data_IF_266078659486
#
_entry.id   IF_266078659486
#
_cell.length_a   1.000
_cell.length_b   1.000
_cell.length_c   1.000
_cell.angle_alpha   90.00
_cell.angle_beta   90.00
_cell.angle_gamma   90.00
#
_symmetry.space_group_name_H-M   'P 1'
#
loop_
_entity.id
_entity.type
_entity.pdbx_description
1 polymer ?
#
# COMPACT_ATOMS: atom_id res chain seq x y z
N UNK A 1 26.00 -2.63 16.90
CA UNK A 1 25.32 -3.74 17.76
C UNK A 1 24.05 -4.39 16.68
N UNK A 2 24.33 -4.99 16.35
CA UNK A 2 22.86 -5.58 15.48
C UNK A 2 21.70 -5.35 15.73
N UNK A 3 20.74 -4.73 15.97
CA UNK A 3 19.42 -3.95 16.29
C UNK A 3 18.26 -5.37 16.92
N UNK A 4 18.19 -6.47 16.41
CA UNK A 4 17.41 -7.92 16.40
C UNK A 4 15.92 -7.24 16.31
N UNK A 5 15.85 -7.06 15.37
CA UNK A 5 13.65 -6.61 14.72
C UNK A 5 13.54 -7.39 14.16
N UNK A 6 12.38 -7.66 14.48
CA UNK A 6 11.23 -8.73 13.75
C UNK A 6 10.04 -8.26 13.28
N UNK A 7 10.43 -8.33 12.14
CA UNK A 7 8.85 -7.50 11.63
C UNK A 7 7.94 -9.08 10.89
N UNK A 8 6.97 -9.00 11.25
CA UNK A 8 5.73 -10.31 10.86
C UNK A 8 4.88 -9.52 10.14
N UNK A 9 4.26 -10.35 9.29
CA UNK A 9 3.33 -9.94 8.25
C UNK A 9 2.79 -11.48 7.77
N UNK A 10 1.63 -11.57 7.47
CA UNK A 10 0.92 -12.02 6.69
C UNK A 10 0.92 -13.03 4.97
N UNK A 11 1.62 -11.58 4.71
CA UNK A 11 1.87 -11.27 3.24
C UNK A 11 2.92 -10.69 2.83
N UNK A 12 3.91 -11.58 2.48
CA UNK A 12 5.07 -11.17 1.52
C UNK A 12 5.94 -11.57 0.25
N UNK A 13 6.78 -10.46 -0.61
CA UNK A 13 7.16 -11.26 -2.06
C UNK A 13 7.23 -13.08 -1.83
N UNK A 14 6.99 -13.98 -3.03
CA UNK A 14 6.62 -12.92 -4.13
C UNK A 14 5.13 -12.40 -4.57
N UNK A 15 4.11 -12.40 -3.50
CA UNK A 15 2.86 -11.61 -3.14
C UNK A 15 2.89 -10.60 -3.29
N UNK A 16 2.48 -9.62 -4.05
CA UNK A 16 2.64 -7.86 -4.26
C UNK A 16 1.22 -7.34 -4.01
N UNK A 17 1.31 -7.01 -2.39
CA UNK A 17 0.47 -6.21 -2.20
C UNK A 17 0.91 -4.61 -1.07
N UNK A 18 0.07 -4.30 -1.19
CA UNK A 18 0.91 -2.58 -0.13
C UNK A 18 1.53 -2.70 0.85
N UNK A 19 0.63 -3.56 1.54
CA UNK A 19 1.43 -4.14 3.17
C UNK A 19 2.79 -4.96 2.61
N UNK A 20 2.68 -5.66 1.94
CA UNK A 20 4.13 -6.44 1.88
C UNK A 20 4.98 -5.60 1.22
N UNK A 21 4.47 -4.89 0.38
CA UNK A 21 5.59 -3.66 -0.36
C UNK A 21 6.28 -2.70 1.04
N UNK A 22 5.50 -2.33 2.25
CA UNK A 22 6.01 -1.49 3.01
C UNK A 22 6.92 -2.40 3.75
N UNK A 23 6.48 -3.23 4.61
CA UNK A 23 7.07 -4.06 5.27
C UNK A 23 8.43 -5.02 4.25
N UNK A 24 8.33 -4.69 3.15
CA UNK A 24 10.32 -5.42 2.00
C UNK A 24 10.80 -4.13 2.58
N UNK A 25 10.28 -2.47 2.27
CA UNK A 25 10.96 -1.49 2.53
C UNK A 25 11.36 -0.96 3.94
N UNK A 26 10.41 -1.69 4.99
CA UNK A 26 10.75 -1.44 6.38
C UNK A 26 12.08 -2.40 6.34
N UNK A 27 12.12 -3.48 5.88
CA UNK A 27 13.34 -4.51 6.33
C UNK A 27 14.46 -4.23 5.75
N UNK A 28 14.63 -3.96 4.13
CA UNK A 28 15.68 -3.17 3.26
C UNK A 28 16.01 -2.28 4.10
N UNK A 29 15.34 -1.05 4.51
CA UNK A 29 16.32 0.25 4.59
C UNK A 29 16.90 -0.35 6.05
N UNK A 30 15.83 -0.69 7.53
CA UNK A 30 16.80 -1.02 8.87
C UNK A 30 17.74 -1.89 8.49
N UNK A 31 17.98 -3.54 7.47
CA UNK A 31 19.03 -3.99 7.53
C UNK A 31 20.27 -2.95 7.29
N UNK A 32 19.77 -2.02 6.24
CA UNK A 32 21.31 -1.38 5.67
C UNK A 32 21.77 0.04 6.87
N UNK A 33 20.80 0.64 7.54
CA UNK A 33 20.85 1.44 8.40
C UNK A 33 21.64 0.78 9.95
N UNK A 34 21.18 -0.57 10.26
CA UNK A 34 21.07 -0.97 11.24
C UNK A 34 21.65 -2.54 11.71
N UNK A 35 21.17 -3.20 10.83
CA UNK A 35 21.56 -4.81 10.63
C UNK A 35 20.95 -5.37 11.53
N UNK A 36 20.88 -6.85 11.41
CA UNK A 36 19.77 -7.56 12.39
C UNK A 36 18.67 -7.68 12.37
N UNK A 37 17.86 -7.50 11.28
CA UNK A 37 16.40 -7.56 10.62
C UNK A 37 15.92 -8.69 10.02
N UNK A 38 14.69 -9.39 10.72
CA UNK A 38 14.34 -10.40 10.08
C UNK A 38 13.24 -10.19 10.23
N UNK A 39 12.37 -11.04 8.84
CA UNK A 39 10.82 -10.90 8.37
C UNK A 39 10.43 -12.23 8.56
N UNK A 40 9.43 -12.28 9.28
CA UNK A 40 8.53 -13.58 9.83
C UNK A 40 7.37 -13.76 8.30
N UNK A 41 6.92 -14.25 8.15
CA UNK A 41 6.08 -14.92 7.02
C UNK A 41 5.70 -16.28 6.56
N UNK A 42 3.59 -16.09 6.09
CA UNK A 42 4.26 -17.28 5.90
C UNK A 42 5.38 -18.22 4.47
N UNK A 43 5.06 -19.38 4.36
CA UNK A 43 6.14 -19.88 3.42
C UNK A 43 5.04 -19.91 2.21
N UNK A 44 5.46 -19.00 1.20
CA UNK A 44 4.98 -19.30 -0.79
C UNK A 44 5.95 -20.44 -1.05
N UNK A 45 4.76 -21.65 -1.22
CA UNK A 45 5.90 -22.33 -2.41
C UNK A 45 6.40 -21.99 -3.20
N UNK A 46 7.64 -22.32 -3.80
CA UNK A 46 8.17 -21.68 -4.72
C UNK A 46 9.19 -20.87 -4.51
N UNK A 47 8.70 -19.93 -3.44
CA UNK A 47 9.43 -18.58 -3.44
C UNK A 47 10.90 -18.98 -2.75
N UNK A 48 11.81 -18.09 -3.52
CA UNK A 48 13.26 -17.71 -2.84
C UNK A 48 13.29 -16.32 -2.22
N UNK A 49 13.56 -16.66 -0.97
CA UNK A 49 13.78 -15.55 -0.16
C UNK A 49 15.21 -15.41 0.23
N UNK A 50 16.13 -15.97 -0.64
CA UNK A 50 18.21 -16.19 -0.68
C UNK A 50 18.33 -14.46 -1.22
N UNK A 51 16.98 -14.09 -1.73
CA UNK A 51 17.52 -12.77 -3.02
C UNK A 51 17.72 -11.26 -2.00
N UNK A 52 17.22 -11.92 -0.67
CA UNK A 52 17.05 -10.46 -0.14
C UNK A 52 18.25 -10.29 1.16
N UNK A 53 18.68 -9.35 1.39
CA UNK A 53 19.80 -8.64 1.66
C UNK A 53 19.50 -8.97 3.45
N UNK A 54 18.18 -9.24 3.49
CA UNK A 54 18.30 -9.54 5.56
C UNK A 54 17.76 -11.03 5.62
N UNK A 55 17.25 -11.32 6.57
CA UNK A 55 17.03 -12.45 7.10
C UNK A 55 15.72 -12.75 6.96
N UNK A 56 14.61 -13.69 6.00
CA UNK A 56 13.11 -14.22 6.11
C UNK A 56 13.00 -15.74 6.71
N UNK A 57 12.09 -15.75 7.87
CA UNK A 57 11.95 -16.97 8.50
C UNK A 57 10.69 -17.22 7.77
N UNK A 58 10.58 -17.98 7.10
CA UNK A 58 8.77 -18.68 6.44
C UNK A 58 8.72 -19.44 7.40
N UNK A 59 7.72 -19.73 7.94
CA UNK A 59 6.82 -20.89 8.85
C UNK A 59 5.87 -21.45 8.08
N UNK A 60 4.87 -22.75 8.10
CA UNK A 60 4.42 -23.35 7.97
C UNK A 60 2.77 -22.56 7.34
N UNK A 61 2.64 -22.82 6.14
CA UNK A 61 1.22 -22.72 5.63
C UNK A 61 0.68 -23.06 4.61
N UNK A 62 -0.53 -22.96 4.37
CA UNK A 62 -1.07 -23.78 3.41
C UNK A 62 -1.81 -22.84 2.39
N UNK A 63 -1.93 -23.34 0.79
CA UNK A 63 -2.33 -22.80 -0.25
C UNK A 63 -4.36 -22.10 -0.15
N UNK A 64 -4.26 -20.75 -0.39
CA UNK A 64 -5.99 -20.52 -0.23
C UNK A 64 -6.17 -20.73 -1.88
N UNK A 65 -7.57 -21.75 -1.23
CA UNK A 65 -7.90 -21.74 -2.47
C UNK A 65 -8.80 -20.71 -3.70
N UNK A 66 -8.75 -21.56 -5.21
CA UNK A 66 -8.70 -20.33 -5.71
C UNK A 66 -8.17 -19.23 -5.71
N UNK A 67 -7.18 -18.69 -5.26
CA UNK A 67 -6.50 -17.81 -4.79
C UNK A 67 -4.68 -17.56 -4.66
N UNK A 68 -4.42 -18.13 -6.03
CA UNK A 68 -2.80 -18.17 -5.88
C UNK A 68 -2.40 -16.83 -6.45
N UNK A 69 -1.51 -16.79 -5.99
CA UNK A 69 -0.53 -17.29 -4.89
C UNK A 69 -0.26 -16.82 -3.87
N UNK A 70 -1.57 -16.95 -3.01
CA UNK A 70 -2.01 -16.23 -1.83
C UNK A 70 -1.54 -17.35 -0.54
N UNK A 71 -1.48 -17.34 0.45
CA UNK A 71 -1.33 -18.33 1.45
C UNK A 71 -1.93 -18.33 2.93
N UNK A 72 -2.39 -19.12 3.67
CA UNK A 72 -2.86 -19.18 4.64
C UNK A 72 -1.70 -19.64 5.91
N UNK A 73 -0.98 -18.50 6.61
CA UNK A 73 -0.10 -19.28 7.70
C UNK A 73 -1.06 -20.15 8.36
N UNK A 74 0.03 -21.12 9.17
CA UNK A 74 -0.70 -21.65 10.32
C UNK A 74 0.79 -21.58 11.53
N UNK A 75 1.05 -20.57 11.76
CA UNK A 75 2.03 -20.79 13.25
C UNK A 75 1.62 -21.35 14.34
N UNK A 76 0.63 -21.17 14.81
CA UNK A 76 0.36 -21.71 15.94
C UNK A 76 0.48 -23.61 16.00
N UNK A 77 0.70 -24.09 15.11
CA UNK A 77 0.90 -25.60 14.88
C UNK A 77 1.71 -25.92 14.22
N UNK A 78 2.75 -24.98 14.65
CA UNK A 78 4.22 -25.19 14.38
C UNK A 78 5.29 -24.67 15.79
N UNK A 79 4.93 -25.89 16.58
CA UNK A 79 5.49 -25.72 17.55
C UNK A 79 7.34 -25.47 17.51
N UNK A 80 8.21 -26.21 16.53
CA UNK A 80 9.20 -26.03 16.40
C UNK A 80 9.62 -24.52 16.14
N UNK A 81 8.74 -23.99 14.69
CA UNK A 81 9.13 -22.62 14.47
C UNK A 81 9.01 -22.00 15.33
N UNK A 82 7.69 -21.70 16.40
CA UNK A 82 7.52 -20.60 17.64
C UNK A 82 9.01 -20.66 18.26
N UNK A 83 9.18 -22.34 19.04
CA UNK A 83 10.85 -22.54 19.79
C UNK A 83 11.98 -21.40 18.92
N UNK A 84 11.54 -21.52 17.55
CA UNK A 84 12.69 -20.85 16.98
C UNK A 84 12.57 -19.42 16.97
N UNK A 85 11.87 -18.97 16.60
CA UNK A 85 11.61 -17.34 16.84
C UNK A 85 11.31 -16.89 18.16
N UNK A 86 11.25 -17.58 19.43
CA UNK A 86 11.12 -17.32 20.89
C UNK A 86 12.26 -17.18 21.07
N UNK A 87 13.85 -18.00 20.55
CA UNK A 87 14.89 -18.26 20.99
C UNK A 87 15.62 -16.87 20.12
N UNK A 88 14.76 -15.89 19.18
CA UNK A 88 15.77 -15.10 18.45
C UNK A 88 15.79 -13.93 19.29
N UNK A 89 16.99 -13.23 19.80
CA UNK A 89 17.14 -11.93 20.29
C UNK A 89 16.71 -11.04 19.81
N UNK A 90 15.29 -11.15 19.74
CA UNK A 90 14.43 -9.79 19.48
C UNK A 90 14.33 -8.70 20.32
N UNK A 91 14.55 -7.77 20.33
CA UNK A 91 14.52 -6.21 20.97
C UNK A 91 13.32 -5.60 21.02
N UNK A 92 12.75 -5.86 19.92
CA UNK A 92 10.98 -5.52 19.21
C UNK A 92 10.80 -6.22 18.15
N UNK A 93 9.43 -6.56 18.38
CA UNK A 93 8.59 -7.13 17.12
C UNK A 93 7.26 -5.97 16.96
N UNK A 94 7.55 -6.08 15.60
CA UNK A 94 6.12 -5.08 14.65
C UNK A 94 5.85 -6.18 14.02
N UNK A 95 4.46 -5.98 14.22
CA UNK A 95 3.35 -6.83 13.24
C UNK A 95 2.94 -5.67 12.71
N UNK A 96 2.88 -6.19 11.18
CA UNK A 96 1.65 -5.47 9.89
C UNK A 96 0.62 -5.94 9.63
N UNK A 97 0.27 -7.15 10.28
CA UNK A 97 -1.08 -7.99 10.28
C UNK A 97 -1.51 -8.57 11.53
N UNK A 98 -2.94 -8.47 11.75
CA UNK A 98 -3.53 -9.32 13.19
C UNK A 98 -3.62 -10.79 12.97
N UNK A 99 -3.23 -11.31 11.85
CA UNK A 99 -3.33 -12.61 11.74
C UNK A 99 -2.24 -13.25 12.31
N UNK A 100 -2.28 -14.63 11.72
CA UNK A 100 -1.24 -15.57 12.37
C UNK A 100 0.67 -15.10 12.47
N UNK A 101 0.68 -14.60 11.86
CA UNK A 101 2.08 -13.65 11.97
C UNK A 101 2.10 -13.04 13.33
N UNK A 102 0.89 -12.01 13.16
CA UNK A 102 1.02 -10.92 14.48
C UNK A 102 0.71 -11.75 15.71
N UNK A 103 0.13 -12.96 15.72
CA UNK A 103 -0.33 -13.59 16.84
C UNK A 103 1.18 -14.36 17.48
N UNK A 104 2.11 -14.81 16.62
CA UNK A 104 3.25 -15.10 16.78
C UNK A 104 4.36 -13.86 17.04
N UNK A 105 4.27 -12.75 16.77
CA UNK A 105 4.78 -11.14 17.38
C UNK A 105 4.30 -11.26 18.44
N UNK A 106 3.01 -11.50 18.91
CA UNK A 106 2.42 -10.97 20.33
C UNK A 106 3.16 -12.22 21.23
N UNK A 107 2.89 -13.18 21.06
CA UNK A 107 3.50 -14.34 21.80
C UNK A 107 5.17 -13.98 22.30
N UNK A 108 6.07 -13.55 20.72
CA UNK A 108 7.42 -13.65 21.26
C UNK A 108 7.70 -12.40 22.33
N UNK A 109 6.49 -11.50 21.63
CA UNK A 109 6.59 -10.27 22.56
C UNK A 109 6.12 -10.51 24.43
N UNK A 110 5.38 -11.29 24.35
CA UNK A 110 4.66 -11.78 26.24
C UNK A 110 5.95 -12.59 26.67
N UNK A 111 6.57 -13.16 26.04
CA UNK A 111 7.58 -14.49 26.60
C UNK A 111 9.17 -13.64 27.04
N UNK A 112 9.05 -12.93 25.76
CA UNK A 112 10.42 -12.14 25.61
C UNK A 112 10.60 -10.86 26.95
N UNK A 113 9.24 -10.43 27.04
CA UNK A 113 9.07 -9.25 28.11
C UNK A 113 9.89 -7.97 26.53
N UNK A 114 9.51 -7.96 25.70
CA UNK A 114 10.15 -7.28 24.59
C UNK A 114 8.71 -6.25 24.05
N UNK A 115 9.10 -4.91 23.84
CA UNK A 115 7.69 -3.96 23.10
C UNK A 115 7.48 -5.05 21.82
N UNK A 116 6.08 -4.36 21.68
CA UNK A 116 5.50 -4.96 20.14
C UNK A 116 5.00 -3.49 19.60
N UNK A 117 5.20 -3.34 18.59
CA UNK A 117 4.16 -2.43 17.80
C UNK A 117 3.26 -3.25 16.96
N UNK A 118 2.42 -2.55 16.56
CA UNK A 118 0.96 -3.08 15.71
C UNK A 118 0.42 -2.19 14.89
N UNK A 119 0.69 -1.74 13.21
CA UNK A 119 0.75 -1.28 12.38
C UNK A 119 -1.21 -1.83 11.90
N UNK A 120 -2.06 -1.01 11.36
CA UNK A 120 -2.84 -0.80 11.29
C UNK A 120 -3.12 -0.65 9.65
N UNK A 121 -3.06 -1.80 9.09
CA UNK A 121 -3.18 -1.28 7.68
C UNK A 121 -4.55 -1.23 6.67
N UNK A 122 -5.50 -1.95 6.69
CA UNK A 122 -6.79 -2.55 5.75
C UNK A 122 -7.97 -2.44 6.87
N UNK A 123 -9.19 -1.80 6.29
CA UNK A 123 -10.63 -1.89 6.51
C UNK A 123 -10.71 -3.16 6.20
N UNK A 124 -10.68 -4.10 7.44
CA UNK A 124 -10.51 -5.37 7.79
C UNK A 124 -12.44 -5.55 7.96
N UNK A 125 -13.25 -5.07 8.04
CA UNK A 125 -14.78 -5.00 8.22
C UNK A 125 -15.36 -5.16 6.69
N UNK A 126 -14.67 -4.42 5.82
CA UNK A 126 -15.03 -4.45 4.38
C UNK A 126 -14.58 -5.59 3.77
N UNK A 127 -13.51 -5.75 4.08
CA UNK A 127 -13.06 -7.07 3.17
C UNK A 127 -13.70 -8.56 4.11
N UNK A 128 -14.15 -8.46 5.34
CA UNK A 128 -14.64 -9.57 5.90
C UNK A 128 -16.25 -9.59 5.37
N UNK A 129 -16.71 -8.38 5.66
CA UNK A 129 -18.23 -8.35 4.78
C UNK A 129 -18.39 -9.02 3.57
N UNK A 130 -17.69 -8.68 2.41
CA UNK A 130 -17.64 -8.99 1.11
C UNK A 130 -17.66 -10.38 1.19
N UNK A 131 -17.01 -11.41 1.85
CA UNK A 131 -17.19 -12.92 2.22
C UNK A 131 -17.87 -13.39 3.12
N UNK A 132 -18.16 -12.93 4.09
CA UNK A 132 -19.14 -12.88 5.08
C UNK A 132 -20.49 -12.25 5.06
N UNK A 133 -21.66 -13.09 4.71
CA UNK A 133 -22.84 -12.26 4.74
C UNK A 133 -23.21 -11.93 6.17
N UNK A 134 -23.15 -12.53 7.11
CA UNK A 134 -23.34 -12.67 8.35
C UNK A 134 -22.97 -11.20 9.25
N UNK A 135 -23.38 -10.03 9.37
CA UNK A 135 -22.76 -8.92 10.27
C UNK A 135 -22.37 -9.30 12.21
N UNK A 136 -22.95 -10.46 12.01
CA UNK A 136 -23.06 -10.78 13.17
C UNK A 136 -21.36 -11.36 13.31
N UNK A 137 -20.98 -12.56 13.05
CA UNK A 137 -19.77 -12.72 12.82
C UNK A 137 -18.54 -12.03 12.47
N UNK A 138 -18.73 -10.88 11.48
CA UNK A 138 -17.75 -10.17 10.99
C UNK A 138 -17.44 -9.13 12.60
N UNK A 139 -18.39 -8.89 13.23
CA UNK A 139 -18.30 -7.89 14.02
C UNK A 139 -17.56 -8.78 14.88
N UNK A 140 -17.88 -9.91 15.42
CA UNK A 140 -17.16 -10.42 16.30
C UNK A 140 -15.76 -11.14 15.55
N UNK A 141 -15.31 -10.80 14.42
CA UNK A 141 -13.76 -11.25 13.97
C UNK A 141 -13.22 -9.37 14.30
N UNK A 142 -13.91 -8.63 13.82
CA UNK A 142 -13.46 -7.07 13.91
C UNK A 142 -13.02 -7.17 15.49
N UNK A 143 -13.80 -7.32 16.65
CA UNK A 143 -13.74 -7.30 17.98
C UNK A 143 -12.75 -8.08 18.02
N UNK A 144 -12.30 -8.70 17.34
CA UNK A 144 -11.12 -10.05 18.04
C UNK A 144 -9.60 -9.51 17.24
N UNK A 145 -9.75 -8.60 16.17
CA UNK A 145 -8.59 -7.98 15.95
C UNK A 145 -8.49 -6.36 16.83
N UNK A 146 -9.47 -5.91 17.24
CA UNK A 146 -9.34 -5.15 18.42
C UNK A 146 -8.30 -5.45 19.36
N UNK A 147 -9.04 -6.93 20.39
CA UNK A 147 -8.62 -7.04 21.00
C UNK A 147 -6.83 -7.25 21.34
N UNK A 148 -6.28 -7.69 19.95
CA UNK A 148 -5.02 -8.21 19.30
C UNK A 148 -4.58 -6.97 19.46
N UNK A 149 -4.91 -5.84 18.59
CA UNK A 149 -3.88 -4.06 18.82
C UNK A 149 -3.95 -3.55 19.86
N UNK A 150 -4.98 -3.69 20.98
CA UNK A 150 -4.83 -3.45 22.38
C UNK A 150 -3.72 -4.82 23.02
N UNK A 151 -3.05 -5.32 22.51
CA UNK A 151 -1.64 -6.43 23.33
C UNK A 151 -0.37 -5.37 22.45
N UNK A 152 -0.58 -4.74 21.63
CA UNK A 152 0.50 -3.91 21.58
C UNK A 152 0.87 -2.58 22.39
N UNK A 153 2.26 -2.23 22.36
CA UNK A 153 2.75 -1.59 23.44
C UNK A 153 2.46 0.49 22.77
N UNK A 154 2.66 0.25 21.28
CA UNK A 154 2.24 1.10 20.64
C UNK A 154 1.11 0.71 19.37
N UNK A 155 0.05 1.41 18.99
CA UNK A 155 -1.05 1.10 17.85
C UNK A 155 -0.33 2.21 16.54
N UNK A 156 -0.14 1.81 15.35
CA UNK A 156 0.30 2.70 14.48
C UNK A 156 -0.60 2.44 13.35
N UNK A 157 -0.44 3.94 12.63
CA UNK A 157 -1.84 3.87 11.09
C UNK A 157 -0.63 4.92 9.87
N UNK A 158 -1.04 4.38 8.64
CA UNK A 158 -0.20 5.04 7.66
C UNK A 158 -0.35 6.62 7.03
N UNK A 159 -1.48 7.06 7.77
CA UNK A 159 -2.80 8.15 7.46
C UNK A 159 -3.04 8.60 8.61
N UNK A 160 -3.02 9.87 8.86
CA UNK A 160 -3.98 10.66 10.27
C UNK A 160 -5.46 10.16 9.67
N UNK A 161 -6.12 9.91 9.14
CA UNK A 161 -7.72 9.79 8.23
C UNK A 161 -8.06 8.30 9.05
N UNK A 162 -7.04 6.99 8.49
CA UNK A 162 -7.02 5.39 9.20
C UNK A 162 -6.99 5.30 10.75
N UNK A 163 -6.91 6.47 11.22
CA UNK A 163 -7.38 6.89 12.45
C UNK A 163 -8.65 6.60 13.41
N UNK A 164 -9.75 7.08 12.07
CA UNK A 164 -10.70 7.47 12.66
C UNK A 164 -11.37 5.71 12.09
N UNK A 165 -11.07 5.42 11.01
CA UNK A 165 -11.34 3.82 10.45
C UNK A 165 -11.40 2.78 11.94
N UNK A 166 -10.26 2.93 12.78
CA UNK A 166 -9.59 1.67 13.91
C UNK A 166 -10.87 2.33 14.86
N UNK A 167 -11.30 3.47 15.35
CA UNK A 167 -11.29 4.31 16.34
C UNK A 167 -13.05 3.66 16.33
N UNK A 168 -13.49 3.70 14.78
CA UNK A 168 -15.20 2.97 14.55
C UNK A 168 -15.12 1.54 14.93
N UNK A 169 -13.76 0.75 14.78
CA UNK A 169 -13.95 -0.64 15.21
C UNK A 169 -13.56 -0.60 16.78
N UNK A 170 -13.31 0.20 16.90
CA UNK A 170 -14.02 0.34 18.67
C UNK A 170 -12.63 -0.08 19.49
N UNK A 171 -11.27 0.51 18.73
CA UNK A 171 -10.35 0.77 19.30
C UNK A 171 -9.98 2.00 20.32
N UNK A 172 -9.83 2.16 21.48
CA UNK A 172 -9.99 2.99 22.81
C UNK A 172 -8.21 3.52 22.98
N UNK A 173 -7.45 2.25 22.65
CA UNK A 173 -5.68 2.74 23.09
C UNK A 173 -5.53 4.07 22.59
N UNK A 174 -3.95 4.46 22.33
CA UNK A 174 -2.53 5.76 21.61
C UNK A 174 -3.15 5.01 20.39
N UNK A 175 -2.71 5.92 19.54
CA UNK A 175 -3.01 5.28 17.96
C UNK A 175 -1.42 6.31 17.60
N UNK A 176 -0.76 6.52 16.95
CA UNK A 176 0.86 7.33 16.34
C UNK A 176 0.38 7.10 14.53
N UNK A 177 0.27 8.36 14.27
CA UNK A 177 0.72 8.36 12.25
C UNK A 177 2.20 7.92 12.60
N UNK A 178 2.36 7.29 11.42
CA UNK A 178 4.14 6.78 10.54
C UNK A 178 2.98 6.99 9.39
N UNK A 179 3.69 7.67 8.67
CA UNK A 179 3.37 7.94 6.95
C UNK A 179 4.08 6.88 6.39
N UNK A 180 3.69 5.93 5.22
CA UNK A 180 4.09 5.46 4.21
C UNK A 180 4.87 6.60 3.71
N UNK A 181 6.51 5.70 3.20
CA UNK A 181 7.15 6.08 1.83
C UNK A 181 7.02 5.77 0.50
N UNK A 182 8.04 5.87 0.28
CA UNK A 182 8.07 5.79 -1.57
C UNK A 182 9.34 5.52 -1.71
N UNK A 183 10.10 4.25 -2.78
CA UNK A 183 11.13 3.96 -3.16
C UNK A 183 11.24 4.89 -4.72
N UNK A 184 10.51 5.81 -4.86
CA UNK A 184 10.92 6.57 -6.62
C UNK A 184 11.32 7.86 -6.32
N UNK A 185 11.61 8.53 -5.01
CA UNK A 185 12.58 9.32 -4.40
C UNK A 185 13.44 9.48 -4.60
N UNK A 186 13.96 10.21 -5.96
CA UNK A 186 15.39 10.82 -6.88
C UNK A 186 14.91 12.13 -7.79
N UNK A 187 16.09 12.71 -7.87
CA UNK A 187 16.58 13.61 -8.78
C UNK A 187 16.38 13.20 -10.06
N UNK A 188 15.28 13.07 -10.55
CA UNK A 188 14.66 13.03 -12.14
C UNK A 188 14.90 14.30 -12.94
N UNK A 189 16.27 14.25 -14.09
CA UNK A 189 16.49 15.12 -15.02
C UNK A 189 14.91 15.36 -15.84
N UNK A 190 14.60 16.53 -16.40
CA UNK A 190 13.67 16.94 -17.27
C UNK A 190 13.50 15.64 -18.52
N UNK A 191 14.97 14.78 -18.86
CA UNK A 191 14.71 14.63 -20.58
C UNK A 191 14.61 13.28 -19.48
N UNK A 192 14.19 13.24 -18.91
CA UNK A 192 13.55 11.52 -17.72
C UNK A 192 12.20 11.11 -17.98
N UNK A 193 11.59 12.23 -18.23
CA UNK A 193 10.18 12.41 -18.30
C UNK A 193 9.90 12.29 -20.04
N UNK A 194 10.51 13.15 -20.89
CA UNK A 194 10.56 13.08 -22.38
C UNK A 194 10.85 11.83 -23.00
N UNK A 195 11.92 11.00 -22.38
CA UNK A 195 12.75 9.84 -22.72
C UNK A 195 11.53 8.75 -22.09
N UNK A 196 10.96 8.81 -20.87
CA UNK A 196 9.60 7.95 -20.87
C UNK A 196 8.66 7.63 -21.78
N UNK A 197 7.98 9.22 -22.31
CA UNK A 197 6.81 9.54 -23.33
C UNK A 197 7.39 8.47 -24.87
N UNK A 198 8.87 9.23 -25.09
CA UNK A 198 9.09 8.55 -26.07
C UNK A 198 9.33 7.00 -26.45
N UNK A 199 9.35 6.45 -25.34
CA UNK A 199 9.68 4.78 -25.34
C UNK A 199 8.59 4.18 -25.28
N UNK A 200 7.48 4.96 -24.63
CA UNK A 200 6.01 4.45 -24.70
C UNK A 200 5.36 5.01 -25.71
N UNK A 201 5.95 5.75 -27.01
CA UNK A 201 5.20 6.06 -28.43
C UNK A 201 4.05 7.38 -28.00
N UNK A 202 4.30 8.24 -27.04
CA UNK A 202 3.59 8.89 -26.83
C UNK A 202 3.52 10.21 -27.93
N UNK A 203 2.63 10.93 -28.44
CA UNK A 203 3.22 12.33 -28.92
C UNK A 203 3.34 13.03 -27.82
N UNK A 204 3.83 14.46 -28.23
CA UNK A 204 4.77 16.08 -27.34
C UNK A 204 3.15 16.33 -26.69
N UNK A 205 1.92 16.17 -27.56
CA UNK A 205 0.66 16.99 -27.56
C UNK A 205 -0.82 15.62 -26.72
N UNK A 206 -0.13 14.58 -26.77
CA UNK A 206 -0.98 13.43 -26.19
C UNK A 206 -1.14 13.88 -24.79
N UNK A 207 -2.06 13.93 -24.02
CA UNK A 207 -2.76 14.05 -22.74
C UNK A 207 -2.77 12.40 -22.35
N UNK A 208 -2.03 12.23 -20.76
CA UNK A 208 -2.26 10.81 -20.86
C UNK A 208 -2.51 10.11 -18.85
N UNK A 209 -3.38 9.82 -19.67
CA UNK A 209 -4.07 9.22 -18.25
C UNK A 209 -3.55 7.92 -17.40
N UNK A 210 -3.43 7.87 -16.32
CA UNK A 210 -2.64 6.34 -15.37
C UNK A 210 -3.68 6.13 -14.33
N UNK A 211 -3.65 4.57 -14.57
CA UNK A 211 -4.19 4.04 -13.25
C UNK A 211 -3.24 2.99 -12.99
N UNK A 212 -2.67 2.48 -11.52
CA UNK A 212 -1.58 1.30 -11.03
C UNK A 212 -2.78 1.18 -9.63
N UNK A 213 -2.52 -0.59 -10.51
CA UNK A 213 -3.11 -1.34 -9.06
C UNK A 213 -3.78 -2.35 -9.41
N UNK A 214 -3.96 -3.18 -8.10
CA UNK A 214 -5.01 -4.64 -8.57
C UNK A 214 -6.49 -3.89 -9.18
N UNK A 215 -6.66 -4.53 -10.63
CA UNK A 215 -7.41 -4.52 -11.85
C UNK A 215 -8.91 -5.50 -10.26
N UNK A 216 -9.45 -4.78 -9.67
CA UNK A 216 -10.79 -5.34 -8.74
C UNK A 216 -11.62 -3.99 -8.78
N UNK A 217 -12.68 -4.26 -8.80
CA UNK A 217 -14.42 -3.09 -8.95
C UNK A 217 -14.30 -2.27 -7.58
N UNK A 218 -13.52 -2.82 -6.16
CA UNK A 218 -13.59 -1.93 -4.90
C UNK A 218 -12.38 -0.64 -5.48
N UNK A 219 -11.25 -0.78 -6.24
CA UNK A 219 -11.07 0.47 -6.42
C UNK A 219 -11.61 1.52 -7.78
N UNK A 220 -12.68 0.91 -8.00
CA UNK A 220 -13.79 1.97 -8.64
C UNK A 220 -13.23 1.82 -10.28
N UNK A 221 -12.43 0.80 -11.05
CA UNK A 221 -12.21 1.32 -12.37
C UNK A 221 -13.33 1.40 -13.46
N UNK A 222 -14.50 0.88 -13.07
CA UNK A 222 -15.95 0.97 -13.48
C UNK A 222 -15.63 2.62 -13.76
N UNK A 223 -15.81 3.62 -12.58
CA UNK A 223 -16.30 4.86 -12.44
C UNK A 223 -14.81 5.53 -13.42
N UNK A 224 -13.83 5.06 -13.68
CA UNK A 224 -12.78 5.60 -14.74
C UNK A 224 -13.08 5.52 -16.11
N UNK A 225 -13.26 3.98 -16.48
CA UNK A 225 -14.48 4.05 -17.97
C UNK A 225 -15.31 4.63 -17.91
N UNK A 226 -15.89 5.02 -17.31
CA UNK A 226 -17.15 5.45 -17.89
C UNK A 226 -17.02 6.75 -18.17
N UNK A 227 -16.72 7.41 -17.10
CA UNK A 227 -15.76 8.95 -17.02
C UNK A 227 -15.01 9.35 -18.21
N UNK A 228 -14.24 8.53 -19.01
CA UNK A 228 -13.57 8.47 -20.59
C UNK A 228 -14.45 8.18 -21.37
N UNK A 229 -15.26 7.62 -21.64
CA UNK A 229 -16.63 7.22 -22.51
C UNK A 229 -16.96 8.67 -22.71
N UNK A 230 -17.33 9.96 -21.66
CA UNK A 230 -17.95 10.74 -21.37
C UNK A 230 -16.95 11.65 -22.30
N UNK A 231 -15.97 11.85 -22.08
CA UNK A 231 -14.65 12.60 -23.18
C UNK A 231 -14.07 11.94 -23.89
N UNK A 232 -14.58 10.64 -24.92
CA UNK A 232 -14.07 10.22 -25.98
C UNK A 232 -13.64 10.88 -27.19
N UNK A 233 -14.48 12.19 -27.53
CA UNK A 233 -14.65 13.17 -28.22
C UNK A 233 -13.19 14.08 -28.30
N UNK A 234 -12.44 14.04 -26.85
CA UNK A 234 -11.61 14.99 -26.66
C UNK A 234 -9.83 13.30 -27.01
N UNK A 235 -8.54 14.08 -27.53
CA UNK A 235 -7.55 13.41 -27.46
C UNK A 235 -7.09 13.52 -26.09
N UNK A 236 -7.05 11.45 -25.76
CA UNK A 236 -6.03 10.73 -24.76
C UNK A 236 -5.81 9.90 -25.49
N UNK A 237 -4.79 9.26 -23.86
CA UNK A 237 -4.16 8.06 -23.84
C UNK A 237 -4.57 7.71 -22.70
N UNK A 238 -4.58 6.07 -22.13
CA UNK A 238 -5.14 5.86 -20.92
C UNK A 238 -4.39 4.23 -20.83
N UNK A 239 -3.47 4.59 -19.49
CA UNK A 239 -3.10 3.08 -19.37
C UNK A 239 -3.42 2.30 -17.83
N UNK A 240 -3.75 1.36 -17.90
CA UNK A 240 -4.28 0.34 -17.01
C UNK A 240 -3.01 -0.38 -16.38
N UNK A 241 -2.14 -0.75 -15.60
CA UNK A 241 -1.45 -0.99 -15.47
C UNK A 241 -1.50 -1.80 -13.92
N UNK A 242 -1.51 -3.43 -14.08
CA UNK A 242 -1.79 -4.43 -12.80
C UNK A 242 -2.77 -5.50 -13.62
N UNK A 243 -3.32 -6.22 -12.80
CA UNK A 243 -4.30 -7.38 -12.67
C UNK A 243 -4.82 -7.50 -11.70
N UNK A 244 -5.93 -8.33 -12.30
CA UNK A 244 -6.63 -8.84 -10.93
C UNK A 244 -8.03 -9.67 -11.55
N UNK A 245 -9.19 -10.15 -10.28
CA UNK A 245 -10.57 -10.51 -10.76
C UNK A 245 -11.31 -9.74 -11.90
N UNK A 246 -11.23 -8.83 -12.24
CA UNK A 246 -11.95 -7.53 -13.10
C UNK A 246 -11.46 -7.47 -14.48
N UNK A 247 -10.07 -7.68 -14.52
CA UNK A 247 -8.96 -7.41 -15.63
C UNK A 247 -9.93 -7.95 -16.96
N UNK A 248 -10.11 -8.69 -16.97
CA UNK A 248 -11.08 -9.20 -18.55
C UNK A 248 -12.39 -8.70 -18.79
N UNK A 249 -13.11 -8.90 -17.79
CA UNK A 249 -14.82 -7.40 -17.40
C UNK A 249 -14.39 -6.20 -17.59
N UNK A 250 -13.12 -5.68 -17.53
CA UNK A 250 -12.97 -4.36 -17.89
C UNK A 250 -12.61 -3.87 -19.26
N UNK A 251 -11.69 -4.76 -20.17
CA UNK A 251 -11.16 -5.04 -21.19
C UNK A 251 -12.81 -5.21 -21.95
N UNK A 252 -13.73 -5.85 -21.46
CA UNK A 252 -14.94 -5.94 -22.29
C UNK A 252 -15.58 -4.83 -22.24
N UNK A 253 -15.81 -3.90 -21.30
CA UNK A 253 -16.37 -2.96 -20.67
C UNK A 253 -15.39 -1.21 -21.79
N UNK A 254 -14.12 -1.63 -22.18
CA UNK A 254 -13.53 -0.49 -23.07
C UNK A 254 -13.60 -1.07 -24.27
N UNK A 255 -14.18 -1.82 -24.64
CA UNK A 255 -14.70 -2.60 -25.97
C UNK A 255 -15.67 -1.84 -26.20
N UNK A 256 -17.09 -2.33 -25.25
CA UNK A 256 -18.40 -1.90 -25.76
C UNK A 256 -18.55 -0.42 -25.54
N UNK A 257 -18.07 0.09 -24.95
CA UNK A 257 -17.81 1.65 -24.59
C UNK A 257 -17.04 2.61 -25.98
N UNK A 258 -16.63 1.58 -26.84
CA UNK A 258 -15.73 1.71 -28.13
C UNK A 258 -14.27 2.85 -27.85
N UNK A 259 -13.94 2.15 -26.71
CA UNK A 259 -12.52 3.07 -25.71
C UNK A 259 -11.16 2.55 -26.77
N UNK A 260 -11.41 1.58 -27.19
CA UNK A 260 -10.19 0.37 -27.54
C UNK A 260 -8.69 0.95 -28.31
N UNK A 261 -9.14 2.63 -28.85
CA UNK A 261 -8.02 3.15 -29.63
C UNK A 261 -7.63 3.94 -28.58
N UNK A 262 -8.17 4.56 -27.46
CA UNK A 262 -7.62 5.15 -26.42
C UNK A 262 -6.55 4.23 -25.20
N UNK A 263 -7.47 3.62 -24.38
CA UNK A 263 -7.33 2.62 -23.39
C UNK A 263 -6.55 1.55 -23.76
N UNK A 264 -5.62 1.48 -23.12
CA UNK A 264 -4.16 0.12 -23.21
C UNK A 264 -4.27 -0.29 -21.43
N UNK A 265 -4.37 -2.21 -21.26
CA UNK A 265 -4.07 -2.95 -20.60
C UNK A 265 -2.77 -3.39 -20.38
N UNK A 266 -1.98 -2.67 -19.64
CA UNK A 266 -0.58 -2.71 -19.92
C UNK A 266 0.12 -4.43 -19.49
N UNK A 267 -1.02 -4.95 -18.29
CA UNK A 267 -0.75 -6.44 -17.24
C UNK A 267 -0.28 -5.99 -16.13
N UNK A 268 0.79 -6.86 -15.65
CA UNK A 268 1.19 -6.49 -14.04
C UNK A 268 2.49 -6.51 -14.55
N UNK A 269 3.40 -5.21 -14.01
CA UNK A 269 4.84 -5.31 -14.00
C UNK A 269 5.30 -5.61 -12.91
N UNK A 270 6.81 -6.22 -12.63
CA UNK A 270 7.06 -6.87 -11.87
C UNK A 270 8.52 -5.80 -11.84
N UNK A 271 8.74 -5.63 -12.81
CA UNK A 271 10.28 -4.53 -12.73
C UNK A 271 9.85 -3.17 -12.36
N UNK A 272 10.23 -2.43 -11.53
CA UNK A 272 10.13 -1.04 -10.79
C UNK A 272 10.63 -0.39 -12.37
N UNK A 273 11.68 -0.29 -12.92
CA UNK A 273 12.47 0.46 -14.22
C UNK A 273 11.28 0.78 -15.03
N UNK A 274 10.22 -0.42 -15.49
CA UNK A 274 9.28 -0.68 -16.11
C UNK A 274 7.64 0.38 -15.65
N UNK A 275 7.75 0.28 -14.61
CA UNK A 275 6.28 1.04 -13.28
C UNK A 275 6.81 2.46 -13.80
N UNK A 276 8.14 2.88 -13.20
CA UNK A 276 8.70 4.35 -13.33
C UNK A 276 8.35 5.00 -14.31
N UNK A 277 8.53 4.15 -15.27
CA UNK A 277 8.20 5.10 -16.93
C UNK A 277 6.85 5.23 -17.35
N UNK A 278 5.69 4.65 -16.68
CA UNK A 278 4.40 4.85 -16.89
C UNK A 278 4.00 5.95 -16.07
N UNK A 279 4.39 6.26 -14.66
CA UNK A 279 4.37 7.09 -13.71
C UNK A 279 5.32 8.84 -14.40
N UNK A 280 6.11 8.55 -15.08
CA UNK A 280 7.09 9.13 -15.68
C UNK A 280 5.84 10.30 -16.67
N UNK A 281 5.32 9.45 -17.86
CA UNK A 281 5.14 9.57 -18.71
C UNK A 281 3.82 10.54 -18.68
N UNK A 282 2.96 9.89 -17.73
CA UNK A 282 1.31 10.59 -17.24
C UNK A 282 1.22 11.73 -16.71
N UNK A 283 0.74 12.35 -17.38
CA UNK A 283 -0.32 13.93 -16.68
C UNK A 283 -0.74 13.89 -15.75
N UNK A 284 -1.65 12.33 -15.54
CA UNK A 284 -2.64 12.25 -14.34
C UNK A 284 -3.25 11.33 -13.80
N UNK A 285 -2.80 11.06 -12.83
CA UNK A 285 -3.33 9.95 -11.83
C UNK A 285 -4.64 9.16 -11.48
N UNK A 286 -5.57 8.31 -12.05
CA UNK A 286 -6.74 8.15 -11.59
C UNK A 286 -7.16 7.31 -10.49
N UNK A 287 -7.90 7.65 -9.65
CA UNK A 287 -7.03 6.65 -8.44
C UNK A 287 -8.44 6.97 -7.46
N UNK A 288 -10.19 7.16 -8.35
CA UNK A 288 -11.42 7.33 -7.35
C UNK A 288 -11.55 5.98 -6.64
N UNK A 289 -10.63 5.60 -5.58
CA UNK A 289 -11.16 4.39 -5.17
C UNK A 289 -11.33 4.69 -3.69
N UNK A 290 -12.70 4.37 -2.92
CA UNK A 290 -13.34 4.75 -2.26
C UNK A 290 -13.12 2.86 -0.77
N UNK A 291 -12.08 2.39 -1.00
CA UNK A 291 -11.71 1.29 -0.26
C UNK A 291 -10.32 1.54 0.17
N UNK A 292 -9.31 2.07 -0.41
CA UNK A 292 -8.03 2.18 0.12
C UNK A 292 -8.07 3.14 1.04
N UNK A 293 -7.12 2.72 2.27
CA UNK A 293 -6.77 3.68 3.24
C UNK A 293 -5.52 4.44 3.11
N UNK A 294 -4.61 4.14 2.63
CA UNK A 294 -2.78 5.16 2.44
C UNK A 294 -2.40 4.44 1.30
N UNK A 295 -2.63 4.43 -0.03
CA UNK A 295 -1.90 3.72 -1.32
C UNK A 295 -0.93 4.50 -1.69
N UNK A 296 0.18 3.22 -1.62
CA UNK A 296 1.61 3.21 -2.03
C UNK A 296 1.41 4.10 -3.26
N UNK A 297 0.62 3.60 -4.27
CA UNK A 297 0.75 3.99 -5.55
C UNK A 297 0.17 5.87 -5.69
N UNK A 298 -0.47 6.89 -4.67
CA UNK A 298 -0.23 7.50 -4.98
C UNK A 298 0.60 8.61 -4.43
N UNK A 299 1.59 7.73 -3.85
CA UNK A 299 2.52 8.54 -3.27
C UNK A 299 3.91 8.06 -4.72
N UNK A 300 3.68 7.23 -5.31
CA UNK A 300 4.71 7.04 -6.56
C UNK A 300 4.51 7.81 -7.55
N UNK A 301 2.67 7.86 -8.06
CA UNK A 301 2.56 9.24 -9.02
C UNK A 301 2.88 10.25 -8.62
N UNK A 302 2.98 10.59 -6.91
CA UNK A 302 3.32 12.05 -6.98
C UNK A 302 4.80 11.97 -6.83
N UNK A 303 5.53 11.08 -6.50
CA UNK A 303 7.42 11.16 -6.82
C UNK A 303 7.74 11.34 -7.75
N UNK A 304 6.75 10.96 -9.26
CA UNK A 304 6.84 11.73 -10.45
C UNK A 304 6.57 12.97 -11.25
N UNK A 305 5.69 13.53 -10.42
CA UNK A 305 5.20 14.68 -10.77
C UNK A 305 4.14 14.46 -11.63
N UNK A 306 3.60 13.19 -11.20
CA UNK A 306 2.17 13.19 -11.56
C UNK A 306 0.87 13.30 -10.37
N UNK A 307 0.29 14.41 -10.97
CA UNK A 307 -1.02 14.29 -9.50
C UNK A 307 -2.58 13.41 -9.50
N UNK A 308 -2.41 13.12 -8.19
CA UNK A 308 -3.77 11.96 -8.34
C UNK A 308 -5.34 13.13 -8.29
N UNK A 309 -6.15 12.49 -9.23
CA UNK A 309 -7.91 12.49 -8.94
C UNK A 309 -7.99 11.61 -8.02
N UNK A 310 -8.77 12.20 -7.03
CA UNK A 310 -9.54 10.84 -6.07
C UNK A 310 -10.54 11.76 -5.96
N UNK A 311 -11.53 10.56 -5.34
CA UNK A 311 -12.90 11.07 -4.73
C UNK A 311 -12.93 11.63 -2.87
N UNK A 312 -13.62 13.17 -3.09
CA UNK A 312 -13.64 13.58 -1.88
C UNK A 312 -13.93 12.61 -0.44
N UNK A 313 -13.90 13.34 0.58
CA UNK A 313 -14.54 12.17 1.67
C UNK A 313 -13.94 10.63 2.11
N UNK A 314 -13.21 10.27 0.53
CA UNK A 314 -12.52 8.81 1.17
C UNK A 314 -11.43 9.21 1.86
N UNK A 315 -11.85 7.74 2.74
CA UNK A 315 -10.07 8.03 3.41
C UNK A 315 -8.95 8.08 3.08
N UNK A 316 -8.54 7.64 1.94
CA UNK A 316 -7.07 7.77 0.72
C UNK A 316 -6.86 9.17 0.67
N UNK A 317 -8.24 9.80 0.18
CA UNK A 317 -7.89 11.25 -0.38
C UNK A 317 -7.54 12.63 0.50
N UNK A 318 -7.92 12.34 1.87
CA UNK A 318 -6.98 13.38 3.37
C UNK A 318 -6.06 13.50 2.65
N UNK A 319 -4.83 12.73 1.99
CA UNK A 319 -3.43 13.54 1.72
C UNK A 319 -3.36 14.41 0.59
N UNK A 320 -4.62 14.72 0.04
CA UNK A 320 -4.54 15.87 -1.18
C UNK A 320 -5.37 16.84 -0.37
N UNK A 321 -5.00 17.88 -1.25
CA UNK A 321 -5.88 19.48 -1.01
C UNK A 321 -5.78 19.55 -2.22
N UNK A 322 -7.28 20.08 -2.57
CA UNK A 322 -7.63 20.28 -3.92
C UNK A 322 -6.86 21.00 -4.79
N UNK A 323 -6.78 21.08 -5.69
CA UNK A 323 -6.19 22.52 -6.57
C UNK A 323 -4.57 22.61 -6.20
N UNK A 324 -4.21 22.41 -5.26
CA UNK A 324 -2.79 22.21 -4.58
C UNK A 324 -1.74 21.45 -4.68
N UNK A 325 -2.20 19.92 -4.45
CA UNK A 325 -0.76 18.82 -4.56
C UNK A 325 -1.70 17.73 -5.17
N UNK A 326 -3.29 18.11 -5.96
CA UNK A 326 -4.18 17.14 -6.42
C UNK A 326 -5.74 17.35 -6.80
N UNK A 327 -6.38 16.50 -6.89
CA UNK A 327 -7.33 17.26 -7.54
C UNK A 327 -8.51 16.06 -6.64
N UNK A 328 -9.82 16.84 -6.22
CA UNK A 328 -10.64 16.42 -5.22
C UNK A 328 -12.26 16.27 -5.99
N UNK A 329 -12.63 15.30 -6.41
CA UNK A 329 -14.00 14.81 -6.92
C UNK A 329 -14.99 14.79 -6.14
N UNK A 330 -16.34 14.87 -6.16
CA UNK A 330 -17.69 14.07 -5.45
C UNK A 330 -17.58 12.90 -6.28
N UNK A 331 -17.95 11.74 -5.51
CA UNK A 331 -18.34 10.55 -6.05
C UNK A 331 -19.67 10.90 -7.29
N UNK A 332 -19.38 11.57 -8.25
CA UNK A 332 -20.20 12.33 -9.34
C UNK A 332 -19.55 11.70 -10.26
N UNK A 333 -20.34 11.10 -11.67
CA UNK A 333 -19.38 10.54 -12.48
C UNK A 333 -19.77 11.95 -13.76
N UNK A 334 -20.66 12.48 -13.75
CA UNK A 334 -20.74 13.82 -14.73
C UNK A 334 -19.57 15.07 -14.26
N UNK A 335 -19.68 15.50 -12.70
CA UNK A 335 -18.47 16.27 -12.40
C UNK A 335 -17.30 15.27 -12.51
N UNK A 336 -17.16 14.37 -12.49
CA UNK A 336 -15.47 13.68 -13.06
C UNK A 336 -15.19 13.85 -14.07
N UNK A 337 -16.42 13.12 -15.33
CA UNK A 337 -15.81 13.70 -16.62
C UNK A 337 -15.64 15.24 -17.11
N UNK A 338 -16.29 15.57 -16.33
CA UNK A 338 -16.21 17.38 -16.56
C UNK A 338 -14.66 17.65 -16.11
N UNK A 339 -14.57 17.54 -15.13
CA UNK A 339 -13.31 17.38 -14.46
C UNK A 339 -11.97 16.86 -15.39
N UNK A 340 -12.27 16.23 -15.69
CA UNK A 340 -11.13 15.80 -16.45
C UNK A 340 -10.87 16.54 -17.60
N UNK A 341 -12.23 16.69 -18.79
CA UNK A 341 -12.09 17.41 -19.87
C UNK A 341 -11.34 19.07 -18.96
N UNK A 342 -11.65 19.54 -18.36
CA UNK A 342 -11.12 20.39 -18.09
C UNK A 342 -9.65 20.52 -17.88
N UNK A 343 -8.75 19.21 -17.00
CA UNK A 343 -7.51 18.65 -16.97
C UNK A 343 -6.52 18.91 -18.09
N UNK A 344 -7.28 18.19 -19.21
CA UNK A 344 -6.84 17.84 -20.70
C UNK A 344 -6.39 19.50 -20.85
N UNK A 345 -7.07 20.05 -21.15
CA UNK A 345 -6.86 22.07 -21.26
C UNK A 345 -6.44 22.81 -20.83
N UNK A 346 -5.65 22.08 -19.61
CA UNK A 346 -4.68 23.12 -18.73
C UNK A 346 -3.63 22.22 -18.04
N UNK A 347 -3.21 21.84 -19.24
CA UNK A 347 -1.74 20.83 -18.94
C UNK A 347 -0.76 21.48 -17.54
N UNK A 348 -0.71 22.62 -18.46
CA UNK A 348 0.43 23.58 -17.22
C UNK A 348 -0.09 23.79 -15.89
N UNK A 349 -1.31 23.65 -15.49
CA UNK A 349 -1.76 23.77 -14.04
C UNK A 349 -1.54 22.38 -13.80
N UNK A 350 -2.16 21.25 -14.03
CA UNK A 350 -1.59 20.11 -14.00
C UNK A 350 -0.21 19.57 -13.56
N UNK A 351 1.04 20.01 -14.41
CA UNK A 351 2.37 19.83 -14.44
C UNK A 351 2.60 20.47 -13.20
N UNK A 352 2.36 21.57 -12.69
CA UNK A 352 2.14 22.71 -11.14
C UNK A 352 1.91 21.95 -10.44
N UNK A 353 0.91 20.93 -10.67
CA UNK A 353 0.16 20.74 -9.06
C UNK A 353 0.62 19.12 -8.79
N UNK A 354 1.51 18.66 -9.77
CA UNK A 354 2.17 17.43 -9.72
C UNK A 354 3.65 17.93 -9.36
N UNK A 355 3.74 19.08 -9.94
CA UNK A 355 5.50 19.66 -9.19
C UNK A 355 5.08 20.02 -7.47
N UNK A 356 3.43 20.09 -6.88
CA UNK A 356 3.77 20.60 -5.63
C UNK A 356 3.23 19.13 -4.98
N UNK A 357 2.76 18.16 -5.69
CA UNK A 357 2.41 16.95 -4.74
C UNK A 357 3.45 16.31 -4.62
N UNK A 358 4.72 16.48 -5.57
CA UNK A 358 6.32 15.54 -4.97
C UNK A 358 6.76 16.27 -4.00
N UNK A 359 7.01 17.60 -3.82
CA UNK A 359 6.98 18.19 -2.24
C UNK A 359 6.25 17.89 -0.89
N UNK A 360 4.79 17.98 -1.26
CA UNK A 360 3.70 17.52 0.13
C UNK A 360 3.63 16.54 0.41
N UNK A 361 3.41 15.60 -0.90
CA UNK A 361 2.74 13.99 -0.36
C UNK A 361 4.27 13.08 0.22
N UNK A 362 5.08 13.09 -0.89
CA UNK A 362 6.36 12.34 -0.92
C UNK A 362 7.47 11.99 0.47
N UNK A 363 7.42 11.07 0.76
CA UNK A 363 8.59 11.10 2.01
C UNK A 363 9.41 9.74 1.38
N UNK A 364 10.83 9.74 1.61
CA UNK A 364 11.33 8.48 1.16
C UNK A 364 11.70 7.46 2.52
N UNK A 365 11.51 5.91 1.90
CA UNK A 365 11.35 5.30 2.66
C UNK A 365 12.10 5.38 3.37
N UNK A 366 13.93 5.65 3.13
CA UNK A 366 14.52 5.97 4.18
C UNK A 366 14.70 7.44 5.06
N UNK A 367 14.21 7.85 5.30
CA UNK A 367 13.25 8.86 6.08
C UNK A 367 12.44 7.98 7.27
N UNK A 368 11.22 7.76 6.49
CA UNK A 368 10.72 7.37 7.07
C UNK A 368 10.88 5.94 8.13
N UNK A 369 11.97 4.95 7.62
CA UNK A 369 12.53 3.78 8.77
C UNK A 369 13.64 4.73 9.38
N UNK A 370 13.83 5.95 8.94
CA UNK A 370 14.89 6.88 10.20
C UNK A 370 14.29 6.92 11.47
N UNK A 371 13.05 7.40 11.27
CA UNK A 371 11.80 7.78 12.28
C UNK A 371 11.04 6.64 13.34
N UNK A 372 11.46 5.45 12.43
CA UNK A 372 10.70 4.12 12.47
C UNK A 372 12.07 3.21 13.74
N UNK A 373 13.35 4.06 13.36
CA UNK A 373 14.25 3.21 14.44
C UNK A 373 14.45 4.44 15.69
N UNK A 374 14.28 4.99 15.67
CA UNK A 374 14.08 6.05 16.58
C UNK A 374 12.96 5.76 17.78
N UNK A 375 11.70 5.77 17.06
CA UNK A 375 10.40 5.03 17.75
C UNK A 375 10.67 3.61 18.49
N UNK A 376 11.34 3.35 17.67
CA UNK A 376 11.50 1.56 18.45
C UNK A 376 13.00 1.78 19.61
N UNK A 377 14.02 2.36 19.26
CA UNK A 377 14.70 3.07 20.42
C UNK A 377 13.75 3.14 21.82
N UNK A 378 13.39 4.64 21.80
CA UNK A 378 12.32 5.20 22.73
C UNK A 378 11.66 3.94 23.50
N UNK A 379 10.86 3.12 22.25
CA UNK A 379 10.05 2.13 22.96
C UNK A 379 10.77 0.94 23.65
N UNK A 380 11.97 0.66 23.10
CA UNK A 380 13.00 -0.30 23.96
C UNK A 380 13.32 0.37 25.40
N UNK A 381 13.49 1.69 25.08
CA UNK A 381 14.29 2.15 26.77
C UNK A 381 13.33 2.07 27.60
N UNK A 382 11.85 2.53 27.21
CA UNK A 382 10.73 2.33 28.36
C UNK A 382 10.16 1.55 28.70
N UNK A 383 10.89 -0.11 27.93
CA UNK A 383 10.20 -1.17 28.29
C UNK A 383 11.33 -1.77 29.24
N UNK A 384 12.06 -1.64 29.44
CA UNK A 384 13.49 -1.82 29.99
C UNK A 384 13.36 -1.13 31.49
N UNK A 385 12.62 0.16 31.13
CA UNK A 385 12.45 1.04 32.80
C UNK A 385 11.25 0.38 33.64
N UNK A 386 10.17 -0.47 33.02
CA UNK A 386 9.21 -0.81 33.48
C UNK A 386 9.86 -2.09 34.53
N UNK A 387 9.25 -2.21 36.01
CA UNK A 387 9.47 -3.21 36.58
C UNK A 387 9.11 -4.78 35.99
N UNK A 388 9.74 -5.68 36.22
CA UNK A 388 9.38 -7.16 35.59
C UNK A 388 8.01 -7.26 36.76
N UNK A 389 6.75 -7.12 36.46
CA UNK A 389 5.51 -7.39 36.71
C UNK A 389 5.24 -9.26 37.17
#
# INVERSE_FOLDING_TARGET
MESNIGLFNDCFPPVMDGVAVCVQNYAYWMQKKVGGVSVITPNVPGADYSVHEYEVLPYFSVPVPFRKPYVTGLAEIDPAFLKKIVNRPFKIVHAHSPFTSGLAAAHVAKLRNIPMVATFHSKYRDDFSRVIKSKFVVNRIVKRLIEFYGRADEVWVPQASVEEVIREYGFKGPVEVVDNGSDLVADYPEAFFADARRDLGIGPDEFVFLFVGQHIWEKNPRFVIDALEKIKDVPFRMYFVGTGYAADAMKDLVAEKGLDRQVTFVGMLTERADIVKYYAAADLFLFPSLYDNAPLVVREAAALNTPSVMVEGSTAATILKDGENGFLIPNDLDVFAAKLRELIHDPERVHRIGVQASRTIVRSWEDVVGEVLDRYNRLIARKKMLPLG
#
